data_IF_831111864242
#
_entry.id   IF_831111864242
#
_cell.length_a   1.000
_cell.length_b   1.000
_cell.length_c   1.000
_cell.angle_alpha   90.00
_cell.angle_beta   90.00
_cell.angle_gamma   90.00
#
_symmetry.space_group_name_H-M   'P 1'
#
loop_
_entity.id
_entity.type
_entity.pdbx_description
1 polymer ?
#
# COMPACT_ATOMS: atom_id res chain seq x y z
N UNK A 1 -20.79 2.99 -28.83
CA UNK A 1 -20.24 3.87 -29.25
C UNK A 1 -18.74 4.11 -28.87
N UNK A 2 -17.55 3.45 -30.09
CA UNK A 2 -16.62 3.14 -29.95
C UNK A 2 -15.96 4.02 -31.12
N UNK A 3 -15.94 5.05 -31.16
CA UNK A 3 -15.27 5.33 -31.90
C UNK A 3 -13.92 6.55 -32.05
N UNK A 4 -13.38 6.68 -30.88
CA UNK A 4 -11.90 7.07 -31.29
C UNK A 4 -11.27 7.22 -32.28
N UNK A 5 -11.72 8.31 -33.55
CA UNK A 5 -10.73 7.63 -35.07
C UNK A 5 -9.34 7.70 -34.58
N UNK A 6 -8.44 7.04 -34.97
CA UNK A 6 -7.33 7.40 -34.54
C UNK A 6 -6.57 8.19 -35.32
N UNK A 7 -7.02 9.27 -36.32
CA UNK A 7 -6.77 10.26 -37.11
C UNK A 7 -7.91 11.19 -37.01
N UNK A 8 -7.41 12.21 -37.14
CA UNK A 8 -8.47 13.88 -36.87
C UNK A 8 -7.59 14.65 -37.02
N UNK A 9 -8.01 15.54 -38.20
CA UNK A 9 -7.90 17.00 -38.91
C UNK A 9 -7.81 18.15 -38.31
N UNK A 10 -6.87 18.56 -37.80
CA UNK A 10 -6.10 20.06 -36.76
C UNK A 10 -5.30 21.18 -37.94
N UNK A 11 -5.69 21.87 -37.16
CA UNK A 11 -5.36 23.57 -37.70
C UNK A 11 -3.92 22.60 -36.85
N UNK A 12 -2.99 23.63 -38.13
CA UNK A 12 -1.35 23.91 -38.08
C UNK A 12 -0.93 24.66 -36.71
N UNK A 13 -0.54 24.06 -35.76
CA UNK A 13 -0.16 24.82 -34.43
C UNK A 13 -1.21 24.34 -33.40
N UNK A 14 -2.05 24.18 -33.35
CA UNK A 14 -3.29 23.67 -33.24
C UNK A 14 -3.76 22.06 -32.26
N UNK A 15 -2.80 21.48 -31.85
CA UNK A 15 -3.17 19.87 -31.81
C UNK A 15 -4.47 19.75 -30.80
N UNK A 16 -5.28 18.94 -31.05
CA UNK A 16 -6.21 18.65 -30.75
C UNK A 16 -5.98 17.77 -29.41
N UNK A 17 -6.51 18.86 -28.04
CA UNK A 17 -6.56 17.32 -26.84
C UNK A 17 -7.25 16.47 -27.08
N UNK A 18 -7.40 15.03 -26.95
CA UNK A 18 -8.10 14.20 -26.79
C UNK A 18 -8.07 13.97 -25.30
N UNK A 19 -9.34 13.42 -25.28
CA UNK A 19 -9.98 12.96 -23.73
C UNK A 19 -9.31 11.59 -23.86
N UNK A 20 -8.91 10.87 -22.84
CA UNK A 20 -8.17 9.73 -22.41
C UNK A 20 -9.35 8.63 -23.29
N UNK A 21 -9.61 7.81 -24.25
CA UNK A 21 -10.19 6.97 -24.62
C UNK A 21 -10.27 5.91 -23.56
N UNK A 22 -11.27 4.87 -24.18
CA UNK A 22 -11.65 3.87 -23.37
C UNK A 22 -10.57 2.89 -23.99
N UNK A 23 -9.11 3.03 -24.61
CA UNK A 23 -8.45 2.14 -24.54
C UNK A 23 -7.60 1.31 -23.05
N UNK A 24 -6.96 0.26 -23.65
CA UNK A 24 -6.65 -0.51 -22.60
C UNK A 24 -5.29 0.45 -21.46
N UNK A 25 -5.13 0.56 -20.62
CA UNK A 25 -4.19 1.33 -19.80
C UNK A 25 -2.84 -0.25 -19.45
N UNK A 26 -1.60 -0.35 -18.88
CA UNK A 26 -1.00 -0.58 -18.28
C UNK A 26 -0.13 0.30 -17.33
N UNK A 27 -0.44 -0.34 -15.93
CA UNK A 27 0.47 0.15 -14.98
C UNK A 27 1.95 -0.18 -14.64
N UNK A 28 3.09 0.68 -14.66
CA UNK A 28 4.48 -0.01 -14.13
C UNK A 28 4.82 0.26 -13.03
N UNK A 29 5.09 -0.50 -12.24
CA UNK A 29 5.98 0.09 -11.06
C UNK A 29 7.41 -0.59 -10.99
N UNK A 30 8.13 0.60 -10.61
CA UNK A 30 9.70 0.31 -10.96
C UNK A 30 10.71 0.68 -9.93
N UNK A 31 11.44 1.01 -9.21
CA UNK A 31 12.52 0.93 -8.62
C UNK A 31 13.38 1.64 -9.39
N UNK A 32 14.10 2.77 -9.15
CA UNK A 32 15.28 3.43 -10.47
C UNK A 32 16.66 3.81 -9.14
N UNK A 33 17.29 3.91 -9.67
CA UNK A 33 18.93 3.99 -9.03
C UNK A 33 19.63 5.25 -9.50
N UNK A 34 20.41 5.54 -9.23
CA UNK A 34 21.00 6.35 -10.51
C UNK A 34 22.37 5.41 -11.32
N UNK A 35 22.95 5.20 -10.69
CA UNK A 35 24.29 4.17 -10.43
C UNK A 35 23.88 3.21 -12.09
N UNK A 36 22.68 2.32 -11.94
CA UNK A 36 22.53 1.09 -12.73
C UNK A 36 20.88 1.43 -13.44
N UNK A 37 20.22 2.61 -12.74
CA UNK A 37 19.10 2.68 -13.80
C UNK A 37 17.85 1.50 -12.68
N UNK A 38 17.55 0.72 -13.49
CA UNK A 38 16.58 -0.22 -12.93
C UNK A 38 17.44 -1.20 -11.56
N UNK A 39 16.24 -1.28 -10.95
CA UNK A 39 16.98 -2.52 -9.97
C UNK A 39 16.70 -3.72 -10.14
N UNK A 40 17.90 -4.50 -10.80
CA UNK A 40 17.77 -5.51 -11.50
C UNK A 40 18.95 -6.43 -11.33
N UNK A 41 18.78 -7.42 -10.94
CA UNK A 41 20.44 -8.56 -11.18
C UNK A 41 20.72 -8.68 -12.53
N UNK A 42 22.40 -8.63 -12.26
CA UNK A 42 23.00 -8.72 -13.94
C UNK A 42 23.19 -10.51 -13.92
N UNK A 43 23.52 -11.05 -15.07
CA UNK A 43 24.01 -12.48 -15.59
C UNK A 43 24.54 -13.25 -14.31
N UNK A 44 25.74 -13.00 -13.79
CA UNK A 44 26.52 -13.62 -12.67
C UNK A 44 25.70 -13.55 -11.82
N UNK A 45 24.96 -12.25 -10.97
CA UNK A 45 24.00 -12.70 -9.95
C UNK A 45 22.92 -13.44 -9.92
N UNK A 46 22.09 -13.54 -10.64
CA UNK A 46 21.40 -14.45 -11.29
C UNK A 46 21.64 -15.71 -10.76
N UNK A 47 22.87 -16.48 -11.69
CA UNK A 47 24.09 -17.62 -11.64
C UNK A 47 24.16 -17.93 -10.55
N UNK A 48 24.55 -16.91 -9.19
CA UNK A 48 24.53 -17.09 -7.95
C UNK A 48 23.92 -17.03 -6.89
N UNK A 49 22.57 -16.24 -7.35
CA UNK A 49 21.41 -15.93 -6.43
C UNK A 49 19.94 -16.76 -7.08
N UNK A 50 20.18 -17.69 -7.29
CA UNK A 50 18.19 -18.51 -8.19
C UNK A 50 17.34 -18.37 -7.58
N UNK A 51 17.48 -18.17 -5.91
CA UNK A 51 16.00 -17.87 -5.36
C UNK A 51 15.81 -16.92 -5.11
N UNK A 52 16.34 -15.90 -5.84
CA UNK A 52 16.57 -14.18 -6.02
C UNK A 52 15.33 -13.61 -7.12
N UNK A 53 14.63 -12.54 -7.01
CA UNK A 53 14.06 -12.31 -8.08
C UNK A 53 15.02 -11.20 -9.27
N UNK A 54 14.88 -11.53 -10.39
CA UNK A 54 15.61 -11.04 -10.96
C UNK A 54 15.33 -9.21 -11.25
N UNK A 55 14.14 -8.66 -11.57
CA UNK A 55 13.73 -7.41 -11.35
C UNK A 55 12.80 -7.13 -10.32
N UNK A 56 13.11 -5.99 -9.68
CA UNK A 56 11.98 -5.70 -9.09
C UNK A 56 10.59 -5.06 -9.76
N UNK A 57 10.64 -4.94 -10.73
CA UNK A 57 9.28 -4.20 -12.01
C UNK A 57 8.38 -4.78 -11.82
N UNK A 58 7.24 -4.36 -11.35
CA UNK A 58 5.59 -5.01 -11.75
C UNK A 58 5.16 -4.24 -12.83
N UNK A 59 4.10 -4.91 -13.24
CA UNK A 59 2.93 -4.88 -14.05
C UNK A 59 1.83 -5.12 -13.84
N UNK A 60 0.60 -4.02 -14.00
CA UNK A 60 -0.93 -3.90 -13.42
C UNK A 60 -1.50 -3.34 -14.38
N UNK A 61 -2.54 -4.31 -15.09
CA UNK A 61 -3.64 -3.88 -16.13
C UNK A 61 -4.77 -3.37 -15.57
N UNK A 62 -4.87 -1.94 -15.03
CA UNK A 62 -5.58 -1.56 -14.37
C UNK A 62 -7.31 -1.64 -15.20
N UNK A 63 -8.62 -1.84 -14.08
CA UNK A 63 -9.56 -1.69 -14.65
C UNK A 63 -10.60 -2.86 -13.57
N UNK A 64 -12.06 -2.19 -13.37
CA UNK A 64 -12.67 -3.26 -12.44
C UNK A 64 -13.20 -4.80 -13.41
N UNK A 65 -12.68 -4.96 -14.84
CA UNK A 65 -13.06 -6.40 -15.27
C UNK A 65 -11.70 -6.58 -16.10
N UNK A 66 -10.45 -6.34 -14.67
CA UNK A 66 -8.83 -6.75 -15.46
C UNK A 66 -8.48 -6.84 -14.34
N UNK A 67 -7.42 -6.41 -13.96
CA UNK A 67 -6.19 -6.82 -12.74
C UNK A 67 -6.68 -5.79 -11.28
N UNK A 68 -7.34 -5.12 -11.70
CA UNK A 68 -7.91 -4.21 -10.87
C UNK A 68 -7.13 -2.89 -10.52
N UNK A 69 -6.87 -2.59 -9.09
CA UNK A 69 -6.30 -1.54 -8.99
C UNK A 69 -5.12 -1.60 -8.39
N UNK A 70 -3.71 -0.67 -8.55
CA UNK A 70 -2.73 -0.87 -7.29
C UNK A 70 -3.20 -0.41 -5.84
N UNK A 71 -2.77 -1.11 -5.50
CA UNK A 71 -2.92 -0.57 -3.85
C UNK A 71 -1.79 -0.84 -2.93
N UNK A 72 -1.67 -0.46 -1.88
CA UNK A 72 -0.54 -0.75 -0.74
C UNK A 72 -0.32 -2.22 -0.88
N UNK A 73 -0.72 -2.89 -0.86
CA UNK A 73 -0.68 -4.60 -0.81
C UNK A 73 0.05 -4.89 -1.96
N UNK A 74 -0.03 -4.24 -3.06
CA UNK A 74 0.73 -4.64 -3.96
C UNK A 74 2.09 -3.84 -4.13
N UNK A 75 2.37 -2.66 -3.81
CA UNK A 75 3.68 -2.16 -2.92
C UNK A 75 4.53 -2.74 -1.92
N UNK A 76 3.89 -3.06 -1.37
CA UNK A 76 3.83 -3.88 -0.16
C UNK A 76 5.21 -4.79 -0.65
N UNK A 77 4.35 -6.20 -1.41
CA UNK A 77 4.75 -7.32 -2.27
C UNK A 77 5.92 -6.49 -2.95
N UNK A 78 6.01 -5.84 -3.66
CA UNK A 78 6.80 -5.62 -4.33
C UNK A 78 7.90 -4.72 -3.58
N UNK A 79 8.03 -3.94 -2.81
CA UNK A 79 9.26 -4.10 -1.71
C UNK A 79 9.83 -5.03 -1.51
N UNK A 80 9.15 -6.03 -0.38
CA UNK A 80 9.61 -6.87 0.92
C UNK A 80 10.33 -8.07 -0.40
N UNK A 81 9.48 -8.64 -1.15
CA UNK A 81 9.55 -9.99 -2.15
C UNK A 81 10.73 -9.61 -3.06
N UNK A 82 10.92 -8.49 -4.14
CA UNK A 82 11.62 -8.19 -4.88
C UNK A 82 12.92 -6.76 -4.56
N UNK A 83 12.06 -6.10 -4.38
CA UNK A 83 13.03 -4.81 -4.07
C UNK A 83 14.37 -5.35 -2.53
N UNK A 84 13.69 -5.47 -1.92
CA UNK A 84 14.82 -5.95 -0.81
C UNK A 84 15.92 -6.98 -0.89
N UNK A 85 15.16 -8.05 -1.64
CA UNK A 85 16.10 -8.86 -1.94
C UNK A 85 17.61 -8.82 -3.18
N UNK A 86 17.06 -7.81 -4.01
CA UNK A 86 17.53 -7.25 -5.01
C UNK A 86 18.79 -6.42 -4.85
N UNK A 87 18.26 -5.93 -3.72
CA UNK A 87 19.28 -4.52 -2.89
C UNK A 87 20.29 -5.30 -2.39
N UNK A 88 19.97 -6.17 -1.35
CA UNK A 88 21.13 -6.84 -0.44
C UNK A 88 21.82 -7.94 -1.47
N UNK A 89 21.47 -8.30 -2.41
CA UNK A 89 22.71 -9.08 -3.97
C UNK A 89 23.33 -7.60 -4.12
N UNK A 90 22.78 -6.99 -4.92
CA UNK A 90 23.33 -5.39 -5.41
C UNK A 90 24.70 -4.91 -4.46
N UNK A 91 23.75 -4.41 -2.97
CA UNK A 91 25.02 -3.64 -2.34
C UNK A 91 24.79 -4.67 -1.00
N UNK A 92 26.01 -5.46 -0.47
CA UNK A 92 25.96 -6.06 0.72
C UNK A 92 26.81 -5.34 1.70
N UNK A 93 26.02 -5.26 2.71
CA UNK A 93 26.44 -4.45 4.18
C UNK A 93 25.78 -2.78 4.05
N UNK A 94 25.44 -2.60 2.68
CA UNK A 94 24.54 -1.03 2.67
C UNK A 94 23.62 -0.71 3.17
N UNK A 95 22.88 0.09 3.57
CA UNK A 95 21.40 0.70 3.83
C UNK A 95 20.73 1.20 2.97
N UNK A 96 19.77 0.58 2.15
CA UNK A 96 18.52 1.19 0.96
C UNK A 96 17.86 2.53 1.95
N UNK A 97 17.71 3.59 1.22
CA UNK A 97 17.22 4.40 1.34
C UNK A 97 15.71 4.45 0.43
N UNK A 98 14.35 4.05 0.44
CA UNK A 98 13.80 3.84 -1.19
C UNK A 98 12.69 5.16 -0.32
N UNK A 99 12.48 6.25 -1.85
CA UNK A 99 11.96 7.55 -1.88
C UNK A 99 10.69 6.97 -2.32
N UNK A 100 9.25 7.68 -1.77
CA UNK A 100 8.66 7.35 -2.70
C UNK A 100 7.33 8.96 -2.43
N UNK A 101 6.28 8.85 -3.17
CA UNK A 101 5.47 10.22 -3.36
C UNK A 101 4.45 10.02 -2.15
N UNK A 102 3.74 11.04 -1.68
CA UNK A 102 2.70 10.75 -0.44
C UNK A 102 1.67 10.69 -1.51
N UNK A 103 1.80 9.46 -2.55
CA UNK A 103 0.06 8.86 -2.85
C UNK A 103 -0.21 8.15 -1.42
N UNK A 104 -1.63 8.23 -1.42
CA UNK A 104 -2.56 7.15 -0.30
C UNK A 104 -1.95 5.80 -0.42
N UNK A 105 -1.09 5.40 -1.30
CA UNK A 105 -1.12 3.78 -1.24
C UNK A 105 0.14 3.80 -0.46
N UNK A 106 1.37 4.81 -0.56
CA UNK A 106 2.46 4.93 0.03
C UNK A 106 2.38 5.03 1.77
N UNK A 107 1.35 5.94 1.91
CA UNK A 107 0.57 6.19 3.17
C UNK A 107 0.05 5.16 4.14
N UNK A 108 -0.37 4.34 3.34
CA UNK A 108 -1.32 3.28 3.85
C UNK A 108 -0.61 2.77 5.37
N UNK A 109 -1.84 2.64 6.00
CA UNK A 109 -1.57 1.74 7.36
C UNK A 109 -1.96 0.27 7.69
N UNK A 110 -1.38 -0.56 7.97
CA UNK A 110 -1.62 -1.63 7.78
C UNK A 110 -3.09 -1.99 8.84
N UNK A 111 -3.76 -3.32 8.61
CA UNK A 111 -5.06 -3.21 9.02
C UNK A 111 -5.64 -2.80 10.18
N UNK A 112 -4.52 -3.18 11.34
CA UNK A 112 -5.10 -3.83 12.27
C UNK A 112 -4.05 -2.13 13.08
N UNK A 113 -3.76 -1.29 12.63
CA UNK A 113 -3.53 -0.07 13.04
C UNK A 113 -4.22 0.55 13.75
N UNK A 114 -3.49 1.47 14.67
CA UNK A 114 -3.85 2.56 15.18
C UNK A 114 -4.50 3.72 14.97
N UNK A 115 -5.87 3.87 14.57
CA UNK A 115 -6.23 4.99 13.58
C UNK A 115 -7.80 5.72 13.84
N UNK A 116 -8.28 6.36 14.56
CA UNK A 116 -8.93 6.60 15.40
C UNK A 116 -10.27 7.36 14.30
N UNK A 117 -9.38 7.49 13.04
CA UNK A 117 -11.06 7.85 11.73
C UNK A 117 -11.29 7.19 11.29
N UNK A 118 -11.05 5.42 11.85
CA UNK A 118 -11.47 4.25 11.28
C UNK A 118 -12.22 3.41 12.66
N UNK A 119 -12.42 4.37 13.78
CA UNK A 119 -13.39 4.18 14.89
C UNK A 119 -14.79 4.99 15.10
N UNK A 120 -15.36 3.57 15.56
CA UNK A 120 -17.03 4.31 15.99
C UNK A 120 -17.19 5.01 17.18
N UNK A 121 -18.17 5.74 17.31
CA UNK A 121 -17.93 5.90 18.73
C UNK A 121 -18.35 5.33 19.39
N UNK A 122 -19.63 4.02 19.59
CA UNK A 122 -19.74 3.20 20.09
C UNK A 122 -19.31 2.02 19.86
N UNK A 123 -19.43 0.92 20.78
CA UNK A 123 -18.70 -0.34 20.57
C UNK A 123 -19.14 -0.86 19.13
N UNK A 124 -18.99 -1.94 18.52
CA UNK A 124 -19.67 -2.73 17.63
C UNK A 124 -19.74 -1.89 16.07
N UNK A 125 -20.22 -2.83 15.07
CA UNK A 125 -20.99 -2.26 13.46
C UNK A 125 -19.78 -2.22 12.75
N UNK A 126 -19.93 -1.77 11.91
CA UNK A 126 -18.16 -1.46 10.87
C UNK A 126 -17.49 -0.63 11.15
N UNK A 127 -16.60 -0.98 12.05
CA UNK A 127 -15.03 -0.37 12.02
C UNK A 127 -13.90 -1.25 12.04
N UNK A 128 -12.68 -0.59 12.21
CA UNK A 128 -11.37 -1.51 11.87
C UNK A 128 -11.52 -2.22 13.03
N UNK A 129 -10.99 -3.48 13.10
CA UNK A 129 -10.34 -4.38 14.16
C UNK A 129 -9.05 -3.91 14.86
N UNK A 130 -8.55 -3.05 15.30
CA UNK A 130 -7.30 -2.29 15.55
C UNK A 130 -6.83 -3.34 16.63
N UNK A 131 -5.03 -3.39 16.88
CA UNK A 131 -4.54 -4.20 17.89
C UNK A 131 -4.31 -3.81 19.44
N UNK A 132 -4.46 -4.24 20.24
CA UNK A 132 -3.96 -3.71 21.36
C UNK A 132 -2.71 -3.27 21.29
N UNK A 133 -2.97 -1.94 22.54
CA UNK A 133 -1.31 -0.75 22.75
C UNK A 133 -1.41 -0.41 24.06
N UNK A 134 -0.72 0.10 24.42
CA UNK A 134 -0.24 0.92 25.78
C UNK A 134 -0.50 2.42 25.82
N UNK A 135 -0.92 3.12 26.86
CA UNK A 135 -1.22 4.67 26.51
C UNK A 135 -0.47 5.16 28.15
N UNK A 136 -0.08 6.05 28.20
CA UNK A 136 0.06 7.36 29.83
C UNK A 136 1.40 6.63 29.58
N UNK A 137 2.13 7.98 30.85
CA UNK A 137 3.24 7.58 31.41
C UNK A 137 3.69 6.09 32.14
N UNK A 138 2.73 5.71 32.55
CA UNK A 138 3.37 4.15 33.10
C UNK A 138 2.64 3.27 32.17
N UNK A 139 2.76 3.63 30.41
CA UNK A 139 2.53 2.24 29.75
C UNK A 139 1.60 1.29 30.29
N UNK A 140 0.24 1.74 30.41
CA UNK A 140 -0.89 1.05 30.81
C UNK A 140 -1.37 0.25 29.49
N UNK A 141 -1.51 -0.81 29.57
CA UNK A 141 -2.11 -1.99 28.84
C UNK A 141 -3.76 -1.71 28.20
N UNK A 142 -4.01 -1.39 26.96
CA UNK A 142 -5.24 -1.36 25.99
C UNK A 142 -5.23 -2.26 25.40
N UNK A 143 -6.78 -2.35 25.33
CA UNK A 143 -7.05 -3.71 24.25
C UNK A 143 -7.77 -2.77 23.99
N UNK A 144 -7.70 -2.79 22.51
CA UNK A 144 -9.19 -1.98 20.97
C UNK A 144 -10.10 -2.90 21.31
N UNK A 145 -10.16 -4.21 21.33
CA UNK A 145 -11.00 -5.44 21.67
C UNK A 145 -11.62 -5.55 22.85
N UNK A 146 -12.96 -5.76 22.61
CA UNK A 146 -13.45 -6.44 24.06
C UNK A 146 -13.41 -8.17 24.10
N UNK A 147 -12.88 -8.73 25.55
CA UNK A 147 -13.19 -9.84 25.71
C UNK A 147 -14.39 -10.63 25.17
N UNK A 148 -13.98 -12.37 24.75
CA UNK A 148 -14.85 -13.03 24.59
C UNK A 148 -15.90 -13.02 25.58
N UNK A 149 -15.83 -12.94 26.87
CA UNK A 149 -17.05 -13.09 27.61
C UNK A 149 -17.82 -12.13 28.11
N UNK A 150 -17.87 -10.73 27.21
CA UNK A 150 -18.19 -9.31 27.37
C UNK A 150 -19.48 -9.97 26.71
N UNK A 151 -20.71 -9.41 28.00
CA UNK A 151 -22.03 -10.14 27.95
C UNK A 151 -22.98 -9.21 26.66
N UNK A 152 -22.17 -7.91 25.79
CA UNK A 152 -22.79 -7.54 25.05
C UNK A 152 -21.91 -7.58 23.71
N UNK A 153 -20.86 -7.37 23.92
CA UNK A 153 -20.10 -6.70 23.05
C UNK A 153 -18.77 -7.73 22.46
N UNK A 154 -18.97 -9.19 22.90
CA UNK A 154 -18.31 -10.07 22.97
C UNK A 154 -17.41 -10.18 21.51
N UNK A 155 -16.00 -10.00 21.57
CA UNK A 155 -14.91 -10.08 20.10
C UNK A 155 -15.14 -8.96 19.65
N UNK A 156 -16.04 -7.69 19.74
CA UNK A 156 -16.29 -7.31 19.16
C UNK A 156 -15.15 -5.67 19.18
N UNK A 157 -14.85 -4.51 18.48
CA UNK A 157 -14.37 -3.59 18.51
C UNK A 157 -14.77 -2.92 19.63
N UNK A 158 -14.12 -2.13 20.67
CA UNK A 158 -14.13 -0.93 21.16
C UNK A 158 -14.84 0.50 20.69
N UNK A 159 -15.53 1.41 20.69
CA UNK A 159 -16.03 2.46 20.18
C UNK A 159 -14.88 3.50 20.92
N UNK A 160 -14.30 5.10 20.32
CA UNK A 160 -14.17 5.96 21.08
C UNK A 160 -14.60 5.66 22.78
N UNK A 161 -15.45 6.37 22.62
CA UNK A 161 -16.40 6.65 23.87
C UNK A 161 -15.65 5.46 25.06
N UNK A 162 -15.49 4.23 24.69
CA UNK A 162 -15.22 3.41 26.05
C UNK A 162 -13.56 3.46 26.25
N UNK A 163 -13.08 3.17 25.00
CA UNK A 163 -11.47 3.68 24.97
C UNK A 163 -11.45 4.79 25.99
N UNK A 164 -11.91 6.05 25.69
CA UNK A 164 -12.00 7.24 26.49
C UNK A 164 -12.27 7.11 27.86
N UNK A 165 -13.50 6.78 27.90
CA UNK A 165 -13.94 6.02 29.42
C UNK A 165 -12.97 4.97 30.09
N UNK A 166 -12.54 4.02 29.91
CA UNK A 166 -11.55 3.40 30.40
C UNK A 166 -9.91 4.13 30.68
N UNK A 167 -9.52 4.93 29.14
CA UNK A 167 -8.57 6.06 30.51
C UNK A 167 -8.46 7.30 31.20
N UNK A 168 -10.13 7.64 31.77
CA UNK A 168 -10.73 8.13 32.17
C UNK A 168 -10.37 9.94 31.84
N UNK A 169 -11.30 10.07 30.27
CA UNK A 169 -11.22 11.10 29.70
C UNK A 169 -12.28 11.86 28.94
N UNK A 170 -13.53 10.92 29.26
CA UNK A 170 -14.67 10.61 28.49
C UNK A 170 -15.72 11.71 29.98
#
# INVERSE_FOLDING_TARGET
SNDDRPIIWAPIGNPPLRKKGQGKSIMVSEFLLETIGRLKLSEEEIILNPNVPIEARKFLKPGKNEEGWWTAEHLLDQVINYAIPIFEVKYPNCIGIFAFDNSTNHEAMVKDALNVNNMNVNPGGKQARMRSTYFGPNKTFQSMIFPSNHPTFSNQPKGMKQVLIERNLW
#
